data_IF_841642039678
#
_entry.id   IF_841642039678
#
_cell.length_a   1.000
_cell.length_b   1.000
_cell.length_c   1.000
_cell.angle_alpha   90.00
_cell.angle_beta   90.00
_cell.angle_gamma   90.00
#
_symmetry.space_group_name_H-M   'P 1'
#
loop_
_entity.id
_entity.type
_entity.pdbx_description
1 polymer ?
#
# COMPACT_ATOMS: atom_id res chain seq x y z
N UNK A 1 5.54 11.01 -2.59
CA UNK A 1 5.10 11.33 -4.06
C UNK A 1 6.07 10.60 -5.18
N UNK A 2 5.36 10.66 -6.50
CA UNK A 2 5.78 9.98 -7.81
C UNK A 2 6.62 10.85 -8.35
N UNK A 3 7.83 10.94 -8.96
CA UNK A 3 8.58 11.48 -9.91
C UNK A 3 8.31 11.82 -11.13
N UNK A 4 8.66 12.00 -12.48
CA UNK A 4 8.61 12.16 -13.54
C UNK A 4 8.80 10.83 -13.98
N UNK A 5 9.84 9.79 -13.68
CA UNK A 5 9.59 8.43 -13.98
C UNK A 5 8.96 7.69 -13.18
N UNK A 6 7.70 7.89 -12.83
CA UNK A 6 6.84 7.15 -11.78
C UNK A 6 7.43 6.04 -11.06
N UNK A 7 8.62 6.78 -10.35
CA UNK A 7 9.68 6.32 -9.49
C UNK A 7 9.09 7.11 -7.88
N UNK A 8 8.80 6.03 -6.94
CA UNK A 8 8.58 6.70 -5.50
C UNK A 8 9.70 7.50 -4.91
N UNK A 9 9.73 8.91 -4.36
CA UNK A 9 10.48 9.55 -3.73
C UNK A 9 9.49 9.60 -2.50
N UNK A 10 11.02 9.00 -1.28
CA UNK A 10 10.38 8.69 0.21
C UNK A 10 10.48 10.32 1.01
N UNK A 11 11.60 10.97 0.37
CA UNK A 11 11.84 12.18 1.62
C UNK A 11 12.20 13.22 0.05
N UNK A 12 11.17 14.13 0.65
CA UNK A 12 11.33 15.99 -0.38
C UNK A 12 11.04 17.09 0.45
N UNK A 13 11.34 18.02 0.34
CA UNK A 13 10.87 19.49 0.64
C UNK A 13 9.52 19.51 0.42
N UNK A 14 8.71 20.53 1.68
CA UNK A 14 7.80 20.61 1.74
C UNK A 14 7.50 21.81 1.96
N UNK A 15 6.51 22.75 2.11
CA UNK A 15 6.08 23.68 2.89
C UNK A 15 4.87 23.66 3.77
N UNK A 16 4.94 24.20 4.84
CA UNK A 16 4.23 23.99 5.95
C UNK A 16 2.90 24.89 5.05
N UNK A 17 1.95 24.03 5.26
CA UNK A 17 0.31 24.60 4.66
C UNK A 17 -0.32 24.92 5.97
N UNK A 18 -0.52 24.13 7.06
CA UNK A 18 -1.27 24.76 8.20
C UNK A 18 -0.56 24.51 9.24
N UNK A 19 -1.13 24.84 10.66
CA UNK A 19 -1.05 24.43 11.76
C UNK A 19 -1.91 24.32 12.72
N UNK A 20 -2.01 23.46 13.51
CA UNK A 20 -3.59 22.90 13.59
C UNK A 20 -2.88 22.65 15.17
N UNK A 21 -3.59 23.60 16.29
CA UNK A 21 -3.47 22.83 17.67
C UNK A 21 -4.33 21.82 18.22
N UNK A 22 -3.69 21.07 18.84
CA UNK A 22 -4.50 19.78 19.58
C UNK A 22 -4.78 20.22 20.88
N UNK A 23 -5.83 19.96 21.10
CA UNK A 23 -6.68 20.21 22.17
C UNK A 23 -6.24 19.59 23.59
N UNK A 24 -5.84 19.73 24.75
CA UNK A 24 -5.17 19.55 25.76
C UNK A 24 -4.04 19.11 25.48
N UNK A 25 -3.21 19.68 24.74
CA UNK A 25 -1.59 19.57 24.05
C UNK A 25 -0.89 20.84 24.51
N UNK A 26 0.57 20.76 25.73
CA UNK A 26 1.15 21.77 25.59
C UNK A 26 1.80 21.74 24.46
N UNK A 27 2.79 20.86 24.55
CA UNK A 27 4.19 20.42 23.74
C UNK A 27 4.20 19.99 22.80
N UNK A 28 2.94 19.86 21.98
CA UNK A 28 2.90 19.45 20.70
C UNK A 28 1.65 20.34 19.93
N UNK A 29 2.05 20.26 18.26
CA UNK A 29 0.79 20.27 17.42
C UNK A 29 1.02 20.03 16.32
N UNK A 30 0.02 19.84 15.55
CA UNK A 30 -0.14 19.35 14.03
C UNK A 30 0.11 20.20 13.13
N UNK A 31 0.96 20.13 12.24
CA UNK A 31 2.12 20.65 10.85
C UNK A 31 1.11 20.02 10.24
N UNK A 32 0.60 20.69 8.76
CA UNK A 32 -0.12 19.94 7.39
C UNK A 32 0.63 20.29 6.49
N UNK A 33 1.06 19.42 5.35
CA UNK A 33 1.69 19.44 4.57
C UNK A 33 1.56 18.31 3.63
N UNK A 34 0.77 19.13 2.24
CA UNK A 34 -0.05 18.70 1.19
C UNK A 34 -0.73 17.69 1.39
N UNK A 35 -1.65 17.67 2.56
CA UNK A 35 -3.18 17.18 3.23
C UNK A 35 -2.53 15.63 3.89
N UNK A 36 -0.92 16.16 4.21
CA UNK A 36 -0.20 14.70 5.29
C UNK A 36 -0.51 15.65 6.28
N UNK A 37 -0.99 15.19 7.51
CA UNK A 37 -0.83 15.47 8.93
C UNK A 37 0.30 14.88 9.87
N UNK A 38 1.13 15.71 10.62
CA UNK A 38 2.07 15.29 11.14
C UNK A 38 2.28 15.80 12.38
N UNK A 39 2.43 14.95 13.70
CA UNK A 39 2.81 15.64 15.23
C UNK A 39 4.53 16.20 14.89
N UNK A 40 3.76 18.11 15.51
CA UNK A 40 5.73 18.13 15.63
C UNK A 40 6.09 18.88 16.72
N UNK A 41 7.26 19.42 17.38
CA UNK A 41 6.99 19.76 18.55
C UNK A 41 6.23 21.29 18.48
N UNK A 42 5.61 21.81 19.73
CA UNK A 42 5.06 23.24 19.58
C UNK A 42 5.70 24.09 18.77
N UNK A 43 5.69 25.23 18.01
CA UNK A 43 6.19 26.23 17.90
C UNK A 43 7.60 25.62 16.92
N UNK A 44 7.96 24.29 16.46
CA UNK A 44 8.65 23.86 15.53
C UNK A 44 8.57 24.46 14.18
N UNK A 45 7.58 25.09 13.64
CA UNK A 45 7.37 25.18 12.51
C UNK A 45 6.06 26.37 12.57
N UNK A 46 6.49 27.26 11.29
CA UNK A 46 5.67 28.31 11.18
C UNK A 46 4.86 28.49 9.90
N UNK A 47 3.67 28.34 9.44
CA UNK A 47 2.91 28.41 8.21
C UNK A 47 3.83 29.09 7.52
N UNK A 48 4.46 28.05 6.50
CA UNK A 48 5.16 28.76 4.87
C UNK A 48 6.33 28.32 5.53
N UNK A 49 7.08 27.98 6.31
CA UNK A 49 7.70 27.08 6.60
C UNK A 49 8.70 26.23 5.72
N UNK A 50 9.93 26.23 5.53
CA UNK A 50 10.18 24.91 4.51
C UNK A 50 11.04 23.85 5.40
N UNK A 51 10.23 22.36 5.57
CA UNK A 51 10.69 21.16 5.64
C UNK A 51 11.40 19.89 5.07
N UNK A 52 11.88 18.98 5.44
CA UNK A 52 12.24 17.91 4.69
C UNK A 52 10.90 17.03 5.51
N UNK A 53 10.14 16.98 4.64
CA UNK A 53 9.25 15.27 4.64
C UNK A 53 9.48 13.48 4.55
N UNK A 54 9.51 13.21 5.01
CA UNK A 54 9.81 11.74 5.22
C UNK A 54 8.22 10.37 4.98
N UNK A 55 7.93 10.05 3.72
CA UNK A 55 6.90 9.48 3.17
C UNK A 55 6.96 8.14 5.04
N UNK A 56 5.21 7.84 4.80
CA UNK A 56 5.06 6.55 5.88
C UNK A 56 5.59 5.75 4.64
N UNK A 57 5.89 4.09 5.69
CA UNK A 57 6.63 3.45 4.97
C UNK A 57 8.27 3.19 4.69
N UNK A 58 8.13 4.24 5.16
CA UNK A 58 10.32 4.69 4.77
C UNK A 58 10.78 4.00 5.65
N UNK A 59 12.02 4.07 5.44
CA UNK A 59 13.38 3.61 6.26
C UNK A 59 14.23 4.13 6.75
N UNK A 60 14.61 5.16 7.41
CA UNK A 60 15.63 6.27 7.27
C UNK A 60 16.97 5.50 8.14
N UNK A 61 18.12 5.43 7.16
CA UNK A 61 19.45 5.38 7.81
C UNK A 61 19.79 5.32 9.66
N UNK A 62 20.53 4.28 9.99
CA UNK A 62 21.30 4.20 11.03
C UNK A 62 22.23 4.56 11.32
N UNK A 63 21.88 6.10 11.88
CA UNK A 63 22.66 7.42 12.18
C UNK A 63 21.91 8.51 12.56
N UNK A 64 23.27 9.92 13.10
CA UNK A 64 22.11 11.02 13.10
C UNK A 64 21.79 11.40 11.50
N UNK A 65 20.83 12.38 11.66
CA UNK A 65 20.14 12.56 12.96
C UNK A 65 18.89 11.95 13.44
N UNK A 66 18.57 10.63 12.69
CA UNK A 66 17.28 9.66 13.00
C UNK A 66 17.81 8.65 14.09
N UNK A 67 18.67 9.38 15.39
CA UNK A 67 18.88 7.83 16.20
C UNK A 67 18.34 7.51 17.20
N UNK A 68 16.88 9.02 17.31
CA UNK A 68 15.76 8.90 17.77
C UNK A 68 14.44 8.23 17.76
N UNK A 69 14.84 7.83 16.74
CA UNK A 69 14.29 6.46 15.82
C UNK A 69 14.41 4.90 15.96
N UNK A 70 15.53 4.65 17.15
CA UNK A 70 16.10 3.32 16.84
C UNK A 70 15.22 2.54 17.85
N UNK A 71 14.24 2.43 18.63
CA UNK A 71 12.88 1.90 19.33
C UNK A 71 12.32 1.59 18.23
N UNK A 72 12.31 2.14 17.13
CA UNK A 72 10.98 1.94 16.18
C UNK A 72 12.11 1.16 14.48
N UNK A 73 13.06 0.85 14.84
CA UNK A 73 14.23 0.44 13.97
C UNK A 73 13.92 1.38 13.10
N UNK A 74 13.80 2.53 12.73
CA UNK A 74 14.10 3.49 11.96
C UNK A 74 13.06 3.53 10.88
N UNK A 75 12.35 3.33 11.20
CA UNK A 75 11.28 3.16 9.86
C UNK A 75 10.07 4.05 10.80
N UNK A 76 9.64 4.86 9.82
CA UNK A 76 8.52 6.20 9.52
C UNK A 76 6.63 4.84 9.10
N UNK A 77 6.38 5.06 9.73
CA UNK A 77 4.72 4.91 9.78
C UNK A 77 3.71 5.77 10.68
N UNK A 78 2.18 5.30 9.87
CA UNK A 78 1.33 6.39 10.72
C UNK A 78 1.50 6.52 12.13
N UNK A 79 1.14 7.22 13.21
CA UNK A 79 1.12 6.55 14.36
C UNK A 79 -0.03 7.51 14.72
N UNK A 80 -0.49 7.08 15.71
CA UNK A 80 -1.94 7.74 16.71
C UNK A 80 -1.52 7.72 17.93
N UNK A 81 -1.86 9.42 18.57
CA UNK A 81 -1.57 10.29 19.54
C UNK A 81 -2.87 10.18 20.28
N UNK A 82 -2.81 10.42 21.46
CA UNK A 82 -4.16 11.04 22.67
C UNK A 82 -5.30 10.30 22.70
N UNK A 83 -4.43 8.54 22.95
CA UNK A 83 -5.65 7.75 23.43
C UNK A 83 -6.31 7.46 21.90
N UNK A 84 -5.57 7.45 20.51
CA UNK A 84 -5.73 7.16 19.39
C UNK A 84 -6.62 8.42 18.76
N UNK A 85 -7.33 10.13 19.19
CA UNK A 85 -8.00 10.92 18.36
C UNK A 85 -7.01 11.72 17.23
N UNK A 86 -5.64 11.42 17.25
CA UNK A 86 -4.66 12.44 16.61
C UNK A 86 -4.08 11.39 15.87
N UNK A 87 -3.72 11.57 14.46
CA UNK A 87 -2.62 10.51 13.59
C UNK A 87 -1.82 11.22 13.30
N UNK A 88 -0.81 10.92 13.27
CA UNK A 88 0.99 11.65 12.29
C UNK A 88 1.12 10.41 11.63
N UNK A 89 1.20 10.79 10.31
CA UNK A 89 1.79 10.59 9.06
C UNK A 89 2.74 10.91 8.20
N UNK A 90 3.45 9.98 8.75
CA UNK A 90 4.95 10.33 8.23
C UNK A 90 5.79 11.64 9.31
N UNK A 91 7.16 11.85 8.64
CA UNK A 91 7.98 12.71 9.66
C UNK A 91 8.50 13.63 9.33
N UNK A 92 8.43 15.03 9.79
CA UNK A 92 8.76 16.40 9.38
C UNK A 92 9.95 16.74 10.00
N UNK A 93 11.15 16.86 9.54
CA UNK A 93 12.75 17.71 10.06
C UNK A 93 12.59 19.04 9.45
N UNK A 94 13.59 19.47 10.68
CA UNK A 94 13.31 20.95 9.86
C UNK A 94 15.10 21.16 9.34
N UNK A 95 15.26 21.53 8.39
CA UNK A 95 16.68 22.19 7.94
C UNK A 95 18.12 22.43 8.91
N UNK A 96 17.76 22.30 10.36
CA UNK A 96 18.27 22.75 11.79
C UNK A 96 19.35 21.27 12.04
N UNK A 97 17.90 20.65 12.17
CA UNK A 97 18.29 19.19 12.52
C UNK A 97 19.22 18.15 11.47
N UNK A 98 19.40 18.81 9.97
CA UNK A 98 20.59 18.23 9.56
C UNK A 98 22.13 18.89 9.79
N UNK A 99 22.25 19.95 10.54
CA UNK A 99 23.50 20.66 11.18
C UNK A 99 24.29 20.27 11.57
N UNK A 100 25.53 19.92 11.13
CA UNK A 100 26.41 19.45 12.25
C UNK A 100 26.59 20.15 13.53
N UNK A 101 27.61 19.63 14.70
CA UNK A 101 27.46 19.55 15.99
C UNK A 101 28.45 21.62 16.19
N UNK A 102 29.03 21.89 14.96
CA UNK A 102 29.43 22.91 15.20
C UNK A 102 28.79 23.75 13.98
N UNK A 103 27.37 23.91 14.03
CA UNK A 103 26.76 24.51 12.87
C UNK A 103 26.90 24.37 11.47
N UNK A 104 27.93 23.43 11.22
CA UNK A 104 27.86 23.17 10.07
C UNK A 104 26.80 22.75 8.73
N UNK A 105 26.34 23.66 8.44
CA UNK A 105 25.70 23.29 6.77
C UNK A 105 25.98 21.86 5.99
N UNK A 106 25.27 20.77 5.76
CA UNK A 106 26.02 19.99 4.52
C UNK A 106 25.78 20.62 3.09
N UNK A 107 27.05 20.62 1.88
CA UNK A 107 26.63 21.12 1.13
C UNK A 107 25.20 20.69 0.13
N UNK A 108 24.50 19.77 0.11
CA UNK A 108 23.40 19.30 -0.47
C UNK A 108 22.23 19.86 0.51
N UNK A 109 22.24 20.54 1.55
CA UNK A 109 21.07 21.12 1.90
C UNK A 109 21.54 22.69 2.00
N UNK A 110 22.77 23.08 1.90
CA UNK A 110 23.26 24.75 1.24
C UNK A 110 22.73 24.59 -0.31
N UNK A 111 22.14 23.57 -1.50
CA UNK A 111 22.32 24.01 -2.74
C UNK A 111 20.79 23.51 -2.63
N UNK A 112 20.02 23.10 -2.26
CA UNK A 112 18.00 22.86 -1.36
C UNK A 112 18.57 24.45 -0.92
N UNK A 113 18.52 25.21 -0.33
CA UNK A 113 18.42 26.63 0.49
C UNK A 113 18.81 27.48 -0.55
N UNK A 114 19.70 27.44 -1.34
CA UNK A 114 20.10 28.52 -2.30
C UNK A 114 19.60 28.42 -3.17
N UNK A 115 18.73 26.92 -4.16
CA UNK A 115 17.79 26.84 -5.15
C UNK A 115 16.40 27.14 -4.40
N UNK A 116 15.78 27.04 -2.63
CA UNK A 116 14.84 27.87 -2.85
C UNK A 116 14.68 29.44 -2.98
N UNK A 117 15.52 30.20 -2.23
CA UNK A 117 15.83 31.48 -2.49
C UNK A 117 15.68 32.03 -3.57
N UNK A 118 16.71 31.80 -4.28
CA UNK A 118 16.88 31.73 -5.78
C UNK A 118 15.76 31.92 -6.67
N UNK A 119 14.91 31.00 -6.71
CA UNK A 119 13.40 30.73 -7.25
C UNK A 119 12.46 31.97 -6.28
N UNK A 120 12.11 32.51 -5.47
CA UNK A 120 11.78 33.24 -4.29
C UNK A 120 11.86 34.46 -4.64
N UNK A 121 13.61 34.85 -5.05
CA UNK A 121 13.83 35.72 -5.80
C UNK A 121 13.56 36.48 -7.25
N UNK A 122 13.59 35.57 -8.08
CA UNK A 122 12.83 35.79 -9.30
C UNK A 122 11.04 35.85 -9.00
N UNK A 123 10.52 35.70 -7.71
CA UNK A 123 9.59 35.36 -7.67
C UNK A 123 8.58 34.27 -8.25
N UNK A 124 9.49 33.22 -8.51
CA UNK A 124 8.82 32.13 -8.81
C UNK A 124 8.30 31.22 -7.59
N UNK A 125 7.36 30.03 -7.42
CA UNK A 125 7.00 29.22 -6.77
C UNK A 125 8.47 27.98 -6.07
N UNK A 126 9.01 28.03 -5.20
CA UNK A 126 10.54 27.36 -4.56
C UNK A 126 9.98 26.15 -5.05
N UNK A 127 8.53 25.56 -5.06
CA UNK A 127 8.68 24.15 -4.55
C UNK A 127 7.90 23.58 -6.09
N UNK A 128 7.50 24.73 -7.57
CA UNK A 128 7.15 24.59 -8.89
C UNK A 128 7.79 23.02 -9.08
N UNK A 129 8.97 22.83 -8.56
CA UNK A 129 9.84 21.66 -9.04
C UNK A 129 10.02 20.69 -7.88
N UNK A 130 9.40 20.10 -7.46
CA UNK A 130 9.81 19.36 -6.14
C UNK A 130 10.96 18.64 -5.86
N UNK A 131 11.52 19.50 -5.08
CA UNK A 131 13.15 19.02 -4.88
C UNK A 131 13.11 17.73 -3.58
N UNK A 132 13.46 16.41 -4.71
CA UNK A 132 13.72 14.94 -4.19
C UNK A 132 14.87 15.03 -3.29
N UNK A 133 14.88 14.10 -2.40
CA UNK A 133 16.26 14.23 -1.29
C UNK A 133 16.32 12.63 -0.67
N UNK A 134 15.50 11.82 -1.28
CA UNK A 134 15.16 10.06 -1.02
C UNK A 134 17.09 9.53 -1.03
N UNK A 135 17.14 9.86 -2.01
CA UNK A 135 19.04 9.31 -2.33
C UNK A 135 19.69 9.93 -1.97
N UNK A 136 19.95 11.20 -1.89
CA UNK A 136 20.74 12.06 -0.88
C UNK A 136 20.74 11.27 0.61
N UNK A 137 19.57 11.45 1.39
CA UNK A 137 19.43 10.70 2.32
C UNK A 137 19.72 9.76 3.05
N UNK A 138 19.52 8.82 1.79
CA UNK A 138 19.75 7.45 1.56
C UNK A 138 18.02 6.79 2.19
N UNK A 139 17.31 7.54 2.28
CA UNK A 139 16.19 6.61 2.62
C UNK A 139 15.43 5.55 1.85
N UNK A 140 15.22 4.73 2.40
CA UNK A 140 14.60 3.55 1.22
C UNK A 140 13.22 3.45 1.94
N UNK A 141 12.83 2.00 1.06
CA UNK A 141 11.15 1.52 0.99
C UNK A 141 11.32 0.45 2.56
N UNK A 142 10.45 0.73 3.62
CA UNK A 142 10.94 -0.22 4.46
C UNK A 142 10.76 -2.05 4.29
N UNK A 143 9.19 -2.34 3.56
CA UNK A 143 8.84 -3.24 2.69
C UNK A 143 10.21 -3.93 1.70
N UNK A 144 10.75 -3.54 1.01
CA UNK A 144 11.90 -3.72 0.01
C UNK A 144 13.39 -4.54 0.63
N UNK A 145 13.51 -3.63 1.97
CA UNK A 145 14.51 -3.59 2.71
C UNK A 145 14.02 -4.29 3.67
N UNK A 146 13.44 -5.02 4.37
CA UNK A 146 12.63 -6.38 4.88
C UNK A 146 12.73 -7.63 3.66
N UNK A 147 12.55 -7.10 2.64
CA UNK A 147 12.70 -8.07 1.81
C UNK A 147 14.26 -8.53 1.36
N UNK A 148 14.97 -7.47 1.53
CA UNK A 148 16.63 -7.28 0.66
C UNK A 148 16.95 -8.39 2.30
N UNK A 149 16.93 -8.20 3.24
CA UNK A 149 17.34 -8.85 4.81
C UNK A 149 16.91 -10.53 4.57
N UNK A 150 15.32 -10.65 4.23
CA UNK A 150 15.14 -11.61 4.41
C UNK A 150 15.77 -12.84 3.46
N UNK A 151 16.18 -12.41 2.14
CA UNK A 151 16.77 -12.56 0.94
C UNK A 151 18.44 -13.43 1.34
N UNK A 152 18.94 -12.16 1.98
CA UNK A 152 20.45 -12.70 2.29
C UNK A 152 20.64 -13.41 4.09
N UNK A 153 19.32 -13.65 4.51
CA UNK A 153 19.61 -14.75 5.52
C UNK A 153 19.74 -16.25 4.87
N UNK A 154 20.91 -16.43 5.30
CA UNK A 154 21.45 -18.19 5.06
C UNK A 154 20.28 -18.93 4.56
N UNK A 155 20.50 -19.59 3.48
CA UNK A 155 19.19 -21.19 3.68
C UNK A 155 19.58 -22.08 4.94
N UNK A 156 20.24 -22.35 5.50
CA UNK A 156 20.23 -23.42 6.82
C UNK A 156 19.19 -22.57 7.83
N UNK A 157 19.49 -21.00 8.30
CA UNK A 157 19.07 -20.52 8.96
C UNK A 157 17.90 -20.11 8.73
N UNK A 158 17.13 -20.10 7.58
CA UNK A 158 15.56 -19.60 6.68
C UNK A 158 15.33 -21.33 7.05
N UNK A 159 16.11 -22.32 7.22
CA UNK A 159 15.26 -23.83 7.22
C UNK A 159 15.38 -24.15 9.27
N UNK A 160 16.74 -23.44 9.95
CA UNK A 160 16.39 -23.84 11.20
C UNK A 160 15.06 -22.81 11.97
N UNK A 161 15.03 -21.73 11.69
CA UNK A 161 14.15 -20.87 11.84
C UNK A 161 12.24 -20.89 11.49
N UNK A 162 11.99 -22.14 10.12
CA UNK A 162 11.21 -22.84 9.53
C UNK A 162 10.63 -23.41 10.60
N UNK A 163 11.57 -24.37 11.45
CA UNK A 163 11.37 -25.34 12.03
C UNK A 163 11.89 -25.36 13.36
N UNK A 164 11.98 -24.29 14.31
CA UNK A 164 12.37 -24.11 15.40
C UNK A 164 11.70 -24.65 16.74
N UNK A 165 10.51 -24.57 16.47
CA UNK A 165 9.58 -25.74 17.37
C UNK A 165 10.32 -26.96 17.60
N UNK A 166 10.42 -27.54 16.11
CA UNK A 166 11.56 -29.22 16.63
C UNK A 166 12.42 -29.32 16.66
N UNK A 167 13.34 -28.05 16.18
CA UNK A 167 14.55 -27.97 17.11
C UNK A 167 14.92 -27.59 18.59
N UNK A 168 14.21 -27.10 18.54
CA UNK A 168 13.68 -26.83 20.27
C UNK A 168 13.52 -27.86 21.17
N UNK A 169 12.35 -28.89 20.91
CA UNK A 169 12.43 -30.22 21.30
C UNK A 169 13.09 -31.26 20.91
N UNK A 170 14.09 -31.05 20.01
CA UNK A 170 15.01 -32.25 19.62
C UNK A 170 16.65 -31.93 19.75
N UNK A 171 17.08 -31.86 21.36
CA UNK A 171 18.58 -31.60 21.84
C UNK A 171 19.59 -31.68 20.50
N UNK A 172 19.24 -32.79 19.82
CA UNK A 172 20.02 -33.68 19.21
C UNK A 172 20.28 -33.28 17.59
N UNK A 173 19.20 -32.87 17.10
CA UNK A 173 19.16 -31.76 16.16
C UNK A 173 19.57 -30.80 16.36
N UNK A 174 19.71 -29.60 17.46
CA UNK A 174 20.85 -28.44 17.03
C UNK A 174 21.95 -28.92 17.42
N UNK A 175 22.30 -29.87 17.81
CA UNK A 175 23.22 -30.27 17.82
C UNK A 175 24.02 -30.62 16.59
N UNK A 176 23.38 -31.70 15.30
CA UNK A 176 23.89 -31.97 14.44
C UNK A 176 24.06 -30.25 13.71
N UNK A 177 23.02 -29.21 13.76
CA UNK A 177 22.90 -28.25 13.02
C UNK A 177 24.21 -27.44 13.02
N UNK A 178 24.83 -27.11 14.52
CA UNK A 178 25.81 -27.13 14.38
C UNK A 178 26.87 -27.24 13.47
N UNK A 179 26.94 -28.22 13.34
CA UNK A 179 28.30 -28.94 11.86
C UNK A 179 27.99 -28.38 10.33
N UNK A 180 29.10 -27.66 9.68
CA UNK A 180 28.35 -27.43 8.19
C UNK A 180 27.58 -29.23 7.71
N UNK A 181 28.23 -30.20 7.93
CA UNK A 181 28.08 -31.44 7.11
C UNK A 181 26.25 -31.62 7.76
N UNK A 182 26.36 -31.49 8.57
CA UNK A 182 25.11 -31.50 9.80
C UNK A 182 24.08 -30.66 9.00
N UNK A 183 24.42 -29.50 8.84
CA UNK A 183 23.33 -28.53 8.05
C UNK A 183 23.10 -28.84 7.02
N UNK A 184 23.94 -29.48 5.69
CA UNK A 184 23.89 -30.12 4.74
C UNK A 184 22.54 -31.36 4.57
N UNK A 185 23.01 -31.91 5.62
CA UNK A 185 22.18 -33.10 5.78
C UNK A 185 20.64 -32.82 6.24
N UNK A 186 20.35 -32.42 7.50
CA UNK A 186 19.32 -32.01 7.38
C UNK A 186 18.66 -30.87 6.69
N UNK A 187 19.44 -30.04 5.77
CA UNK A 187 18.59 -29.65 4.73
C UNK A 187 17.71 -30.32 3.54
N UNK A 188 18.60 -31.54 3.17
CA UNK A 188 18.08 -32.65 2.04
C UNK A 188 16.75 -32.99 2.84
N UNK A 189 16.73 -33.14 4.30
CA UNK A 189 15.29 -33.76 4.39
C UNK A 189 14.50 -32.46 5.22
N UNK A 190 14.93 -31.72 5.78
CA UNK A 190 14.04 -30.15 6.40
C UNK A 190 14.01 -29.23 5.37
N UNK A 191 15.13 -29.02 4.57
CA UNK A 191 14.75 -27.39 4.08
C UNK A 191 14.78 -27.85 2.16
N UNK A 192 13.53 -28.64 2.35
CA UNK A 192 13.40 -28.70 1.14
C UNK A 192 11.77 -27.45 0.67
N UNK A 193 12.16 -26.48 0.30
CA UNK A 193 11.25 -25.86 -0.12
C UNK A 193 9.53 -26.04 -0.56
N UNK A 194 8.62 -26.24 0.45
CA UNK A 194 7.72 -26.07 0.00
C UNK A 194 7.38 -24.64 -0.78
N UNK A 195 7.33 -25.08 -2.20
CA UNK A 195 7.50 -23.49 -2.98
C UNK A 195 7.27 -22.10 -2.98
N UNK A 196 7.75 -21.70 -2.65
CA UNK A 196 7.57 -19.96 -2.96
C UNK A 196 6.51 -19.93 -3.85
N UNK A 197 4.94 -19.95 -3.82
CA UNK A 197 4.16 -19.88 -4.66
C UNK A 197 4.42 -18.38 -5.32
N UNK A 198 4.58 -18.83 -6.54
CA UNK A 198 5.63 -17.42 -7.63
C UNK A 198 3.83 -16.68 -7.59
N UNK A 199 4.10 -15.83 -7.23
CA UNK A 199 2.95 -14.71 -7.60
C UNK A 199 3.09 -14.96 -9.67
N UNK A 200 1.65 -15.35 -10.01
CA UNK A 200 2.16 -14.91 -11.23
C UNK A 200 2.51 -13.97 -12.08
N UNK A 201 3.49 -13.71 -12.69
CA UNK A 201 4.09 -13.00 -13.61
C UNK A 201 3.68 -12.21 -14.13
N UNK A 202 1.82 -12.46 -14.79
CA UNK A 202 1.91 -11.72 -15.50
C UNK A 202 0.54 -10.93 -14.70
N UNK A 203 -0.05 -10.94 -13.99
CA UNK A 203 -0.68 -9.93 -12.67
C UNK A 203 -0.32 -9.18 -12.06
N UNK A 204 -0.92 -8.17 -12.55
CA UNK A 204 -0.36 -6.42 -12.04
C UNK A 204 -0.99 -6.49 -10.34
N UNK A 205 -0.12 -6.36 -9.55
CA UNK A 205 -0.60 -5.90 -8.08
C UNK A 205 -0.86 -4.57 -7.94
N UNK A 206 -2.16 -4.54 -7.83
CA UNK A 206 -2.96 -3.17 -7.78
C UNK A 206 -2.70 -2.78 -6.10
N UNK A 207 -1.85 -1.65 -6.45
CA UNK A 207 -2.00 -0.88 -4.94
C UNK A 207 -2.14 0.57 -5.58
N UNK A 208 -3.39 1.48 -5.09
CA UNK A 208 -3.68 2.75 -5.53
C UNK A 208 -3.31 2.93 -4.60
N UNK A 209 -1.85 4.80 -5.42
CA UNK A 209 -1.63 5.76 -5.18
C UNK A 209 -2.34 6.55 -4.30
N UNK A 210 -2.04 7.13 -3.22
CA UNK A 210 -2.51 7.93 -1.99
C UNK A 210 -2.49 9.46 -2.82
N UNK A 211 -3.67 10.47 -2.96
CA UNK A 211 -4.10 11.13 -3.52
C UNK A 211 -2.81 12.34 -2.86
N UNK A 212 -2.50 12.49 -2.07
CA UNK A 212 -1.33 12.95 -1.50
C UNK A 212 -0.21 13.13 -1.93
N UNK A 213 0.33 12.02 -2.72
CA UNK A 213 1.35 12.17 -3.40
C UNK A 213 1.12 11.95 -5.17
N UNK A 214 0.09 12.85 -5.39
CA UNK A 214 -0.63 13.08 -6.89
C UNK A 214 -0.69 14.16 -6.65
N UNK A 215 -0.42 15.28 -6.24
CA UNK A 215 -0.38 16.74 -5.97
C UNK A 215 -0.55 17.70 -7.63
N UNK A 216 0.07 16.95 -8.60
CA UNK A 216 0.04 17.69 -10.19
C UNK A 216 -1.40 16.90 -10.68
N UNK A 217 -2.48 16.25 -10.10
CA UNK A 217 -4.04 16.42 -10.38
C UNK A 217 -4.29 17.76 -10.24
N UNK A 218 -3.99 18.28 -9.30
CA UNK A 218 -4.37 19.57 -8.97
C UNK A 218 -4.44 21.14 -9.05
N UNK A 219 -4.89 21.98 -9.57
CA UNK A 219 -6.91 21.65 -9.71
C UNK A 219 -7.08 20.35 -10.87
N UNK A 220 -8.09 20.13 -10.22
CA UNK A 220 -8.80 18.92 -10.95
C UNK A 220 -9.10 19.72 -12.46
N UNK A 221 -8.96 19.08 -14.06
CA UNK A 221 -9.66 19.26 -14.97
C UNK A 221 -11.44 18.59 -15.35
N UNK A 222 -12.09 19.89 -15.41
CA UNK A 222 -13.59 19.96 -15.42
C UNK A 222 -14.09 19.14 -16.43
N UNK A 223 -13.42 18.53 -17.61
CA UNK A 223 -13.98 18.06 -18.53
C UNK A 223 -13.32 16.46 -18.46
N UNK A 224 -12.18 15.93 -17.56
CA UNK A 224 -12.24 14.93 -17.04
C UNK A 224 -12.75 14.42 -15.66
N UNK A 225 -13.57 13.31 -15.93
CA UNK A 225 -14.45 12.73 -15.32
C UNK A 225 -13.71 10.99 -14.87
N UNK A 226 -14.29 11.13 -13.58
CA UNK A 226 -13.45 10.09 -13.05
C UNK A 226 -14.80 9.06 -11.83
N UNK A 227 -14.53 8.01 -11.99
CA UNK A 227 -15.75 7.04 -11.37
C UNK A 227 -15.40 6.87 -10.02
N UNK A 228 -16.35 7.62 -9.05
CA UNK A 228 -16.09 7.20 -7.85
C UNK A 228 -16.56 5.90 -7.09
N UNK A 229 -15.51 4.70 -6.16
CA UNK A 229 -15.94 3.89 -6.16
C UNK A 229 -15.61 3.73 -4.31
N UNK A 230 -16.33 2.99 -3.87
CA UNK A 230 -15.73 2.87 -2.06
C UNK A 230 -14.94 2.18 -1.95
N UNK A 231 -13.74 2.16 -1.38
CA UNK A 231 -12.37 1.78 -0.23
C UNK A 231 -13.20 0.60 0.64
N UNK A 232 -13.31 -0.62 0.39
CA UNK A 232 -13.27 -1.38 1.39
C UNK A 232 -11.95 -1.93 2.03
N UNK A 233 -12.72 -1.59 3.56
CA UNK A 233 -11.29 -2.75 4.25
C UNK A 233 -11.34 -3.50 4.10
N UNK A 234 -10.72 -4.63 3.75
CA UNK A 234 -10.24 -6.22 4.22
C UNK A 234 -8.77 -6.33 4.03
N UNK A 235 -8.94 -7.41 3.21
CA UNK A 235 -7.89 -8.12 2.42
C UNK A 235 -7.85 -8.21 1.21
N UNK A 236 -6.88 -8.18 0.17
CA UNK A 236 -6.86 -8.06 -0.94
C UNK A 236 -6.74 -9.27 -1.92
N UNK A 237 -7.79 -9.87 -2.74
CA UNK A 237 -7.69 -10.87 -2.99
C UNK A 237 -7.53 -11.16 -4.98
N UNK A 238 -7.19 -11.91 -5.66
CA UNK A 238 -6.91 -11.90 -6.67
C UNK A 238 -7.09 -13.66 -7.12
N UNK A 239 -8.10 -13.53 -7.39
CA UNK A 239 -8.46 -14.99 -8.58
C UNK A 239 -7.67 -14.64 -9.98
N UNK A 240 -6.82 -15.24 -10.81
CA UNK A 240 -6.69 -15.44 -12.39
C UNK A 240 -6.32 -16.62 -12.60
N UNK A 241 -6.84 -16.28 -14.46
CA UNK A 241 -6.88 -17.77 -14.53
C UNK A 241 -6.07 -17.34 -16.35
N UNK A 242 -5.66 -18.31 -16.35
CA UNK A 242 -4.67 -17.94 -18.30
C UNK A 242 -5.14 -19.59 -18.95
N UNK A 243 -4.68 -19.72 -20.07
CA UNK A 243 -5.05 -20.83 -21.17
C UNK A 243 -6.41 -20.59 -21.17
N UNK A 244 -7.16 -22.36 -22.26
CA UNK A 244 -8.01 -22.81 -22.51
C UNK A 244 -8.28 -24.54 -22.60
N UNK A 245 -9.06 -24.86 -22.31
CA UNK A 245 -9.99 -26.23 -22.11
C UNK A 245 -8.82 -27.16 -21.49
N UNK A 246 -7.87 -27.95 -21.58
CA UNK A 246 -7.09 -28.95 -20.82
C UNK A 246 -5.68 -27.97 -20.27
N UNK A 247 -5.44 -26.88 -20.84
CA UNK A 247 -4.27 -26.50 -20.29
C UNK A 247 -4.23 -25.35 -19.55
N UNK A 248 -5.57 -24.70 -19.51
CA UNK A 248 -6.40 -24.09 -18.01
C UNK A 248 -5.68 -23.86 -16.38
N UNK A 249 -4.95 -22.73 -16.34
CA UNK A 249 -4.60 -22.68 -15.18
C UNK A 249 -4.86 -21.65 -14.37
N UNK A 250 -5.65 -22.01 -12.91
CA UNK A 250 -6.36 -21.18 -11.84
C UNK A 250 -5.60 -20.79 -10.91
N UNK A 251 -5.34 -19.70 -10.34
CA UNK A 251 -5.09 -19.19 -9.54
C UNK A 251 -5.71 -18.48 -8.46
N UNK A 252 -5.46 -18.57 -6.81
CA UNK A 252 -6.16 -17.63 -5.91
C UNK A 252 -4.95 -17.40 -5.45
N UNK A 253 -4.55 -16.08 -5.00
CA UNK A 253 -3.33 -15.38 -4.78
C UNK A 253 -4.44 -14.31 -3.36
N UNK A 254 -3.34 -14.04 -2.50
CA UNK A 254 -3.60 -12.66 -1.59
C UNK A 254 -2.50 -11.40 -1.87
N UNK A 255 -2.65 -10.88 -1.33
CA UNK A 255 -1.52 -9.24 -1.80
C UNK A 255 0.04 -10.04 -2.33
N UNK A 256 0.54 -11.31 -1.66
CA UNK A 256 1.40 -11.44 -1.99
C UNK A 256 1.88 -12.78 -1.64
N UNK A 257 0.92 -13.88 -2.07
CA UNK A 257 1.04 -15.10 -1.97
C UNK A 257 -0.32 -15.81 -2.89
N UNK A 258 0.38 -16.78 -4.07
CA UNK A 258 0.23 -17.70 -4.61
C UNK A 258 -0.69 -18.72 -3.92
N UNK A 259 -2.02 -18.83 -3.44
CA UNK A 259 -2.43 -20.40 -3.20
C UNK A 259 -2.36 -21.69 -3.69
N UNK A 260 -1.78 -22.94 -3.44
CA UNK A 260 -1.96 -24.17 -4.09
C UNK A 260 -3.90 -24.51 -4.59
N UNK A 261 -3.97 -24.81 -4.95
CA UNK A 261 -5.48 -25.40 -5.06
C UNK A 261 -6.10 -26.14 -4.25
N UNK A 262 -7.60 -26.48 -4.18
CA UNK A 262 -8.22 -26.77 -2.63
C UNK A 262 -7.53 -28.37 -2.30
N UNK A 263 -7.76 -29.03 -3.57
CA UNK A 263 -6.95 -30.02 -2.94
C UNK A 263 -5.89 -30.51 -2.47
N UNK A 264 -5.02 -29.89 -2.52
CA UNK A 264 -3.80 -29.82 -1.67
C UNK A 264 -3.61 -29.06 -0.38
N UNK A 265 -4.33 -29.35 0.67
CA UNK A 265 -4.84 -28.54 1.66
C UNK A 265 -3.79 -28.75 2.61
N UNK A 266 -2.36 -29.64 2.86
CA UNK A 266 -1.53 -29.57 3.32
C UNK A 266 -0.78 -28.45 2.77
N UNK A 267 -0.86 -27.04 1.83
CA UNK A 267 -0.20 -26.27 1.52
C UNK A 267 -0.98 -24.92 1.78
N UNK A 268 -2.13 -25.29 2.61
CA UNK A 268 -3.09 -24.28 3.05
C UNK A 268 -2.23 -23.28 3.57
N UNK A 269 -1.49 -22.12 4.01
CA UNK A 269 -1.19 -21.53 4.91
C UNK A 269 -2.05 -21.13 6.44
N UNK A 270 -3.32 -21.24 6.05
CA UNK A 270 -4.34 -21.09 6.94
C UNK A 270 -5.51 -21.87 6.92
N UNK A 271 -5.98 -22.91 7.86
CA UNK A 271 -6.99 -23.72 8.16
C UNK A 271 -7.92 -23.44 7.39
N UNK A 272 -8.37 -21.99 7.58
CA UNK A 272 -9.78 -21.35 6.86
C UNK A 272 -9.35 -20.48 6.13
N UNK A 273 -8.92 -21.03 5.04
CA UNK A 273 -8.41 -19.80 3.85
C UNK A 273 -9.49 -19.47 3.40
N UNK A 274 -9.91 -17.66 3.48
CA UNK A 274 -10.47 -17.24 3.25
C UNK A 274 -10.89 -16.71 1.65
N UNK A 275 -9.74 -16.69 1.25
CA UNK A 275 -9.56 -16.37 -0.32
C UNK A 275 -10.02 -17.38 -0.88
N UNK A 276 -9.55 -19.13 -0.97
CA UNK A 276 -10.76 -20.22 -1.10
C UNK A 276 -12.01 -19.99 -1.00
N UNK A 277 -12.28 -19.89 0.35
CA UNK A 277 -14.08 -19.54 0.54
C UNK A 277 -14.25 -18.43 -0.43
N UNK A 278 -13.69 -17.55 -1.06
CA UNK A 278 -14.61 -16.72 -1.83
C UNK A 278 -14.58 -17.33 -3.50
N UNK A 279 -13.47 -17.65 -3.76
CA UNK A 279 -13.28 -18.61 -5.03
C UNK A 279 -14.30 -19.35 -5.26
N UNK A 280 -14.79 -20.41 -3.79
CA UNK A 280 -15.46 -21.35 -3.69
C UNK A 280 -17.30 -20.76 -3.94
N UNK A 281 -17.46 -19.96 -3.13
CA UNK A 281 -18.89 -19.16 -2.38
C UNK A 281 -19.49 -18.25 -3.94
N UNK A 282 -18.60 -17.81 -5.18
CA UNK A 282 -18.85 -17.32 -6.29
C UNK A 282 -18.34 -17.98 -7.23
N UNK A 283 -18.16 -19.24 -7.24
CA UNK A 283 -17.71 -20.35 -8.00
C UNK A 283 -16.98 -19.65 -9.57
N UNK A 284 -15.76 -18.86 -9.22
CA UNK A 284 -14.88 -17.60 -9.47
C UNK A 284 -14.25 -18.84 -10.96
N UNK A 285 -13.95 -19.51 -10.71
CA UNK A 285 -12.95 -20.52 -11.42
C UNK A 285 -13.92 -20.96 -12.69
N UNK A 286 -14.93 -21.22 -12.49
CA UNK A 286 -15.83 -21.35 -13.73
C UNK A 286 -16.51 -20.08 -14.09
N UNK A 287 -16.43 -18.88 -13.84
CA UNK A 287 -17.02 -17.63 -14.02
C UNK A 287 -15.81 -17.00 -15.38
N UNK A 288 -14.29 -16.94 -14.52
CA UNK A 288 -13.41 -16.85 -15.39
C UNK A 288 -12.88 -17.61 -16.80
N UNK A 289 -13.02 -19.01 -16.42
CA UNK A 289 -13.53 -19.70 -17.55
C UNK A 289 -14.54 -19.53 -18.93
N UNK A 290 -15.33 -19.15 -18.32
CA UNK A 290 -16.72 -18.82 -19.25
C UNK A 290 -16.06 -17.38 -19.85
N UNK A 291 -15.85 -16.05 -19.17
CA UNK A 291 -15.16 -15.06 -19.67
C UNK A 291 -13.92 -15.70 -21.37
N UNK A 292 -12.98 -16.45 -21.15
CA UNK A 292 -11.94 -16.77 -21.51
C UNK A 292 -12.34 -17.70 -23.02
N UNK A 293 -13.37 -18.31 -22.72
CA UNK A 293 -13.91 -19.13 -23.50
C UNK A 293 -14.60 -18.27 -24.67
N UNK A 294 -15.54 -17.18 -24.24
CA UNK A 294 -16.35 -16.32 -25.21
C UNK A 294 -15.13 -15.20 -25.44
N UNK A 295 -14.36 -15.11 -25.25
CA UNK A 295 -13.31 -14.00 -25.79
C UNK A 295 -12.20 -14.68 -26.73
N UNK A 296 -11.90 -15.22 -27.23
CA UNK A 296 -11.16 -15.87 -28.36
C UNK A 296 -9.52 -15.26 -28.43
N UNK A 297 -9.67 -13.95 -28.03
CA UNK A 297 -8.65 -13.07 -28.33
C UNK A 297 -7.72 -12.76 -26.54
N UNK A 298 -8.31 -13.47 -26.28
CA UNK A 298 -7.81 -13.06 -24.44
C UNK A 298 -6.45 -14.17 -23.94
N UNK A 299 -5.56 -13.67 -23.51
CA UNK A 299 -4.91 -15.01 -22.83
C UNK A 299 -4.71 -15.74 -21.47
N UNK A 300 -5.70 -14.44 -20.72
CA UNK A 300 -5.69 -14.36 -19.36
C UNK A 300 -6.63 -13.77 -19.01
N UNK A 301 -7.20 -14.01 -17.67
CA UNK A 301 -8.37 -12.88 -16.98
C UNK A 301 -7.77 -13.00 -15.51
N UNK A 302 -7.91 -11.55 -14.95
CA UNK A 302 -8.00 -11.67 -13.63
C UNK A 302 -9.12 -10.78 -12.75
N UNK A 303 -9.78 -11.40 -11.88
CA UNK A 303 -10.45 -10.70 -11.08
C UNK A 303 -9.56 -10.44 -9.54
N UNK A 304 -9.92 -9.13 -9.63
CA UNK A 304 -9.34 -8.59 -7.93
C UNK A 304 -10.19 -7.94 -7.34
N UNK A 305 -10.47 -8.16 -5.88
CA UNK A 305 -11.59 -7.66 -4.83
C UNK A 305 -10.87 -7.78 -4.18
N UNK A 306 -11.69 -6.81 -2.91
CA UNK A 306 -11.57 -7.46 -1.73
C UNK A 306 -12.41 -7.89 -0.61
N UNK A 307 -11.73 -8.80 0.33
CA UNK A 307 -12.48 -9.79 0.61
C UNK A 307 -12.52 -8.96 2.71
N UNK A 308 -13.50 -9.40 2.88
CA UNK A 308 -14.15 -8.43 4.09
C UNK A 308 -15.06 -9.34 4.99
N UNK A 309 -15.11 -8.63 5.96
CA UNK A 309 -15.93 -9.15 7.11
C UNK A 309 -15.49 -9.79 8.71
N UNK A 310 -15.83 -10.93 9.22
CA UNK A 310 -15.27 -11.14 10.90
C UNK A 310 -13.87 -11.64 10.72
N UNK A 311 -13.17 -11.17 11.46
CA UNK A 311 -11.66 -11.66 11.70
C UNK A 311 -10.47 -11.40 10.60
N UNK A 312 -11.36 -10.33 9.82
CA UNK A 312 -10.12 -10.01 8.78
C UNK A 312 -9.33 -8.78 8.89
N UNK A 313 -10.36 -7.63 9.55
CA UNK A 313 -9.97 -6.44 10.07
C UNK A 313 -10.98 -6.09 10.93
N UNK A 314 -10.64 -4.82 11.59
CA UNK A 314 -10.87 -4.47 12.80
C UNK A 314 -13.11 -3.98 12.60
N UNK A 315 -12.84 -4.14 11.33
CA UNK A 315 -14.14 -3.84 10.69
C UNK A 315 -15.06 -4.72 10.25
N UNK A 316 -15.70 -5.22 10.42
CA UNK A 316 -16.79 -6.90 9.92
C UNK A 316 -18.17 -6.50 9.10
N UNK A 317 -18.11 -4.91 9.22
CA UNK A 317 -19.50 -4.53 8.07
C UNK A 317 -21.14 -5.32 8.58
N UNK A 318 -21.10 -5.33 9.43
CA UNK A 318 -22.19 -6.37 10.38
C UNK A 318 -22.09 -7.58 9.83
N UNK A 319 -20.97 -8.21 9.66
CA UNK A 319 -21.25 -9.58 8.82
C UNK A 319 -20.25 -10.42 9.74
N UNK A 320 -21.21 -12.03 10.41
CA UNK A 320 -20.83 -12.95 10.56
C UNK A 320 -19.72 -14.08 10.08
N UNK A 321 -19.73 -13.47 9.29
CA UNK A 321 -19.10 -14.52 8.02
C UNK A 321 -18.02 -13.26 7.29
N UNK A 322 -17.39 -13.99 5.91
CA UNK A 322 -17.07 -13.60 4.65
C UNK A 322 -17.67 -12.98 4.01
N UNK A 323 -17.57 -12.07 3.64
CA UNK A 323 -17.49 -11.29 1.68
C UNK A 323 -16.92 -11.03 0.66
N UNK A 324 -17.06 -11.09 -0.54
CA UNK A 324 -15.87 -10.37 -1.83
C UNK A 324 -17.01 -9.21 -1.93
N UNK A 325 -15.84 -7.89 -2.71
CA UNK A 325 -16.28 -7.59 -3.74
C UNK A 325 -15.30 -7.01 -4.59
N UNK A 326 -15.67 -7.18 -5.83
CA UNK A 326 -14.57 -7.01 -7.15
C UNK A 326 -14.67 -5.29 -7.08
N UNK A 327 -13.12 -4.82 -7.66
CA UNK A 327 -13.01 -3.39 -7.71
C UNK A 327 -11.99 -3.26 -9.33
N UNK A 328 -11.60 -4.43 -9.66
CA UNK A 328 -11.17 -4.48 -10.97
C UNK A 328 -11.41 -5.92 -11.76
N UNK A 329 -11.71 -5.97 -13.31
CA UNK A 329 -11.49 -7.30 -14.09
C UNK A 329 -10.45 -6.96 -14.94
N UNK A 330 -9.49 -7.16 -15.30
CA UNK A 330 -8.13 -7.02 -16.29
C UNK A 330 -8.50 -8.19 -17.37
N UNK A 331 -8.54 -7.74 -18.50
CA UNK A 331 -8.16 -8.30 -19.78
C UNK A 331 -6.74 -8.59 -20.07
N UNK A 332 -6.09 -9.52 -20.00
CA UNK A 332 -4.71 -9.90 -20.91
C UNK A 332 -4.89 -10.51 -22.15
N UNK A 333 -4.64 -9.61 -23.47
CA UNK A 333 -4.82 -10.36 -24.67
C UNK A 333 -3.42 -10.49 -25.15
N UNK A 334 -3.96 -12.34 -26.03
CA UNK A 334 -2.24 -13.11 -26.82
C UNK A 334 -1.55 -11.51 -27.47
N UNK A 335 -1.50 -10.54 -27.83
CA UNK A 335 -1.01 -9.99 -28.19
C UNK A 335 0.13 -9.11 -27.26
N UNK A 336 -0.34 -9.27 -26.17
CA UNK A 336 0.50 -8.31 -24.85
C UNK A 336 -0.34 -7.28 -24.42
N UNK A 337 -1.13 -6.85 -25.00
CA UNK A 337 -2.09 -5.96 -24.55
C UNK A 337 -2.54 -6.61 -22.88
N UNK A 338 -2.51 -5.24 -21.93
CA UNK A 338 -3.74 -5.80 -20.83
C UNK A 338 -4.68 -4.55 -20.74
N UNK A 339 -5.84 -4.36 -20.38
CA UNK A 339 -6.94 -3.58 -20.00
C UNK A 339 -6.83 -4.19 -18.69
N UNK A 340 -7.63 -3.11 -18.21
CA UNK A 340 -8.31 -2.75 -17.03
C UNK A 340 -9.68 -2.25 -16.53
N UNK A 341 -11.22 -3.35 -17.13
CA UNK A 341 -12.06 -2.05 -17.43
C UNK A 341 -12.67 -1.14 -16.38
N UNK A 342 -12.94 0.00 -16.68
CA UNK A 342 -13.46 0.62 -15.62
C UNK A 342 -15.01 0.49 -14.68
N UNK A 343 -14.89 0.65 -13.41
CA UNK A 343 -15.56 -0.08 -12.89
C UNK A 343 -17.08 -0.24 -13.11
N UNK A 344 -17.84 0.89 -14.07
CA UNK A 344 -19.38 0.60 -14.83
C UNK A 344 -19.31 -0.64 -15.54
N UNK A 345 -17.96 -0.38 -16.37
CA UNK A 345 -18.24 -2.40 -17.42
C UNK A 345 -18.18 -3.32 -16.66
N UNK A 346 -16.94 -3.12 -15.81
CA UNK A 346 -16.93 -4.18 -14.83
C UNK A 346 -18.19 -4.65 -14.17
N UNK A 347 -18.86 -3.94 -13.17
CA UNK A 347 -19.85 -4.01 -12.49
C UNK A 347 -20.97 -4.46 -13.61
N UNK A 348 -21.40 -4.13 -14.70
CA UNK A 348 -22.18 -4.52 -15.98
C UNK A 348 -22.04 -6.07 -16.09
N UNK A 349 -20.74 -6.55 -15.86
CA UNK A 349 -20.49 -7.23 -16.50
C UNK A 349 -20.56 -8.92 -15.30
N UNK A 350 -19.90 -8.23 -14.23
CA UNK A 350 -19.91 -9.03 -13.04
C UNK A 350 -21.09 -8.98 -12.24
N UNK A 351 -21.87 -8.31 -12.26
CA UNK A 351 -23.42 -8.34 -11.23
C UNK A 351 -24.30 -8.69 -12.24
N UNK A 352 -24.37 -8.21 -13.29
CA UNK A 352 -25.40 -8.95 -14.31
C UNK A 352 -25.46 -10.06 -14.89
N UNK A 353 -24.49 -10.27 -15.12
CA UNK A 353 -23.84 -11.61 -16.29
C UNK A 353 -23.87 -12.78 -15.01
N UNK A 354 -22.99 -12.68 -13.71
CA UNK A 354 -22.07 -13.63 -12.87
C UNK A 354 -22.45 -13.37 -11.59
N UNK A 355 -23.49 -12.55 -11.15
CA UNK A 355 -23.37 -12.72 -9.95
C UNK A 355 -22.95 -12.39 -9.01
N UNK A 356 -21.44 -11.90 -9.12
CA UNK A 356 -20.22 -11.53 -8.23
C UNK A 356 -20.47 -10.15 -7.85
N UNK A 357 -20.44 -10.07 -6.54
CA UNK A 357 -20.07 -8.52 -6.31
C UNK A 357 -19.16 -7.24 -6.64
N UNK A 358 -19.87 -5.91 -6.92
CA UNK A 358 -18.64 -5.15 -6.86
C UNK A 358 -19.07 -4.07 -5.91
N UNK A 359 -17.73 -3.29 -5.77
CA UNK A 359 -17.33 -2.03 -4.71
C UNK A 359 -18.43 -1.45 -5.22
N UNK A 360 -19.39 -0.35 -4.65
CA UNK A 360 -20.36 0.65 -4.96
C UNK A 360 -19.30 1.21 -5.92
N UNK A 361 -20.01 1.91 -6.94
CA UNK A 361 -19.82 2.69 -7.55
C UNK A 361 -20.90 4.19 -6.63
N UNK A 362 -20.07 5.37 -6.49
CA UNK A 362 -20.95 6.43 -5.64
C UNK A 362 -21.16 7.26 -6.19
N UNK A 363 -20.35 7.95 -6.99
CA UNK A 363 -21.07 8.88 -8.59
C UNK A 363 -19.91 8.97 -9.63
N UNK A 364 -20.08 9.95 -10.20
CA UNK A 364 -19.33 10.32 -11.61
C UNK A 364 -18.91 11.75 -11.19
N UNK A 365 -17.60 12.06 -11.38
CA UNK A 365 -17.56 13.78 -10.80
C UNK A 365 -16.19 13.48 -11.63
N UNK A 366 -15.89 14.90 -11.39
CA UNK A 366 -14.37 16.02 -11.80
C UNK A 366 -13.77 16.49 -10.49
N UNK A 367 -12.52 16.11 -10.79
CA UNK A 367 -11.62 16.36 -9.52
C UNK A 367 -12.21 17.87 -8.72
N UNK A 368 -12.40 17.91 -7.86
CA UNK A 368 -12.05 19.25 -6.87
C UNK A 368 -11.66 20.24 -7.07
N UNK A 369 -11.27 21.70 -6.73
CA UNK A 369 -10.02 22.30 -7.18
C UNK A 369 -8.86 22.16 -6.40
N UNK A 370 -9.36 21.79 -4.61
CA UNK A 370 -7.67 21.13 -3.98
C UNK A 370 -8.03 19.83 -3.66
N UNK A 371 -6.81 19.97 -3.13
CA UNK A 371 -6.51 18.17 -2.80
C UNK A 371 -7.51 18.21 -1.31
N UNK A 372 -6.81 19.12 -0.49
CA UNK A 372 -8.09 19.02 1.14
C UNK A 372 -9.33 18.71 0.72
N UNK A 373 -10.02 19.23 -0.47
CA UNK A 373 -11.82 18.99 -0.82
C UNK A 373 -11.50 17.57 -0.75
N UNK A 374 -10.49 16.94 -1.81
CA UNK A 374 -10.76 15.43 -2.50
C UNK A 374 -10.70 14.85 -0.98
N UNK A 375 -9.68 14.84 -0.11
CA UNK A 375 -9.48 14.47 1.33
C UNK A 375 -10.75 14.26 2.26
N UNK A 376 -11.44 15.34 2.31
CA UNK A 376 -12.51 15.51 3.25
C UNK A 376 -13.73 14.70 2.06
N UNK A 377 -13.28 14.73 0.97
CA UNK A 377 -14.87 13.55 0.29
C UNK A 377 -14.61 12.18 0.83
N UNK A 378 -12.92 11.74 0.97
CA UNK A 378 -13.23 10.14 0.92
C UNK A 378 -14.15 10.18 2.39
N UNK A 379 -14.08 11.19 3.72
CA UNK A 379 -15.18 11.29 4.62
C UNK A 379 -16.61 11.10 4.24
N UNK A 380 -16.86 9.64 4.65
CA UNK A 380 -18.69 9.60 4.65
C UNK A 380 -19.20 8.03 4.77
N UNK A 381 -20.23 7.57 5.03
CA UNK A 381 -20.88 6.83 5.13
C UNK A 381 -21.02 5.85 4.20
N UNK A 382 -20.45 4.35 4.35
CA UNK A 382 -19.98 3.63 3.66
C UNK A 382 -21.75 3.16 2.98
N UNK A 383 -22.00 2.69 1.62
CA UNK A 383 -23.24 1.81 1.31
C UNK A 383 -23.21 0.28 1.21
N UNK A 384 -22.63 -0.10 2.23
CA UNK A 384 -22.71 -1.39 2.56
C UNK A 384 -23.35 -1.54 3.87
N UNK A 385 -23.10 -0.78 4.87
CA UNK A 385 -23.56 -0.70 6.18
C UNK A 385 -24.13 0.10 6.59
N UNK A 386 -23.90 1.91 6.05
CA UNK A 386 -24.61 2.86 6.40
C UNK A 386 -23.60 3.73 7.57
N UNK A 387 -22.19 2.52 7.73
CA UNK A 387 -21.32 3.27 8.82
C UNK A 387 -20.13 4.07 7.86
N UNK A 388 -19.08 4.69 8.84
CA UNK A 388 -18.12 5.02 8.13
C UNK A 388 -16.92 4.09 7.30
N UNK A 389 -17.33 5.03 5.79
CA UNK A 389 -16.31 3.85 5.20
C UNK A 389 -14.91 4.84 4.93
N UNK A 390 -14.07 3.54 4.57
CA UNK A 390 -12.68 3.59 4.75
C UNK A 390 -12.09 5.25 3.60
N UNK A 391 -12.66 5.24 2.87
CA UNK A 391 -12.69 5.94 1.71
C UNK A 391 -12.76 5.89 0.43
N UNK A 392 -12.53 6.50 -0.71
CA UNK A 392 -12.42 6.06 -2.17
C UNK A 392 -11.66 5.44 -3.06
N UNK A 393 -11.86 5.32 -3.89
CA UNK A 393 -11.33 5.03 -5.09
C UNK A 393 -11.75 6.04 -6.18
N UNK A 394 -10.69 6.47 -6.86
CA UNK A 394 -10.99 6.98 -8.13
C UNK A 394 -10.58 6.40 -9.43
N UNK A 395 -10.97 6.63 -10.54
CA UNK A 395 -10.47 6.28 -11.68
C UNK A 395 -11.09 6.66 -12.85
N UNK A 396 -10.41 7.18 -14.03
CA UNK A 396 -10.71 7.78 -15.03
C UNK A 396 -11.78 6.66 -16.03
N UNK A 397 -12.47 7.45 -16.64
CA UNK A 397 -13.42 6.16 -17.50
C UNK A 397 -12.38 5.39 -18.03
N UNK A 398 -11.58 5.87 -18.91
CA UNK A 398 -10.35 5.46 -19.99
C UNK A 398 -9.27 3.75 -19.01
N UNK A 399 -9.99 3.80 -17.56
CA UNK A 399 -9.14 2.89 -17.08
C UNK A 399 -7.54 3.46 -16.41
N UNK A 400 -6.89 4.78 -16.81
CA UNK A 400 -5.65 4.64 -16.89
C UNK A 400 -5.28 5.56 -15.91
N UNK A 401 -5.40 6.60 -15.61
CA UNK A 401 -5.23 7.06 -13.95
C UNK A 401 -6.23 6.63 -13.03
N UNK A 402 -5.60 6.47 -11.74
CA UNK A 402 -6.45 5.91 -10.38
C UNK A 402 -5.24 6.20 -9.38
N UNK A 403 -6.21 6.42 -7.96
CA UNK A 403 -5.85 7.06 -6.82
C UNK A 403 -6.81 6.41 -5.48
N UNK A 404 -6.38 6.82 -4.48
CA UNK A 404 -7.43 6.48 -3.20
C UNK A 404 -7.16 7.52 -2.43
N UNK A 405 -8.00 7.92 -2.01
CA UNK A 405 -8.22 9.03 -0.69
C UNK A 405 -8.86 7.94 0.39
N UNK A 406 -8.16 8.38 1.12
CA UNK A 406 -8.44 7.82 2.79
C UNK A 406 -8.70 8.67 3.66
N UNK A 407 -10.47 8.30 4.48
CA UNK A 407 -10.81 8.90 5.61
C UNK A 407 -9.69 8.85 6.67
N UNK A 408 -9.44 10.21 7.61
CA UNK A 408 -8.43 10.56 8.52
C UNK A 408 -9.09 9.82 9.88
N UNK A 409 -10.97 10.41 9.49
CA UNK A 409 -11.51 9.52 10.57
C UNK A 409 -11.52 8.21 11.33
N UNK A 410 -11.78 7.60 9.80
CA UNK A 410 -11.71 6.19 9.64
C UNK A 410 -10.50 5.51 10.13
N UNK A 411 -9.44 6.11 9.81
CA UNK A 411 -8.12 5.59 10.32
C UNK A 411 -7.84 5.48 11.76
N UNK A 412 -8.52 6.75 12.10
CA UNK A 412 -8.49 7.27 13.90
C UNK A 412 -9.73 6.20 14.66
N UNK A 413 -10.12 5.67 13.82
CA UNK A 413 -11.91 4.55 14.46
C UNK A 413 -11.23 3.36 14.09
N UNK A 414 -10.91 3.09 13.33
CA UNK A 414 -10.46 1.76 13.01
C UNK A 414 -9.10 1.27 12.78
N UNK A 415 -8.07 2.11 12.36
CA UNK A 415 -6.44 1.29 12.74
C UNK A 415 -6.27 1.56 13.99
N UNK A 416 -5.84 0.37 14.83
CA UNK A 416 -4.79 0.03 15.68
C UNK A 416 -3.34 0.64 15.35
#
# INVERSE_FOLDING_TARGET
>A
MLNKKKERELAYVVKIDNILPIEGAERVEQAVVGGWHIMVRKNQFKIGDYAIYFEIDSKVPEREPYMFLADKHFKIKTQKYFKGTIISQGLLMSFDDFKDDFGGTPVWLLSVISMINNRKLIGEDPLKDPIFLTKELGVTYAVEEDNKRKANINKYDKMYQRHLKLFKKHKILRKIFQYELGKKILFIFLGKKRDTRNWPSWVVKTDEERVQNMPFLFPGNPEEKWVVTEKIDGTSTTFTMKGKGRKREFYICSRNVNFDKPEKTERCYYENNVYIEMAEKYNVEQVLANILENHSELDFVTLQGETYGSGIQNRTYGLTGHDFMAFNLIFGYKDGRKERLNPIDMTSILVNTYNIPCVPVLEIMSLPETMDEMIKYADGKSKIDGEMREGVVLRTLDGVKSFKSVSNDFLIKYHQ
#
